data_IF_652691164885
#
_entry.id   IF_652691164885
#
_cell.length_a   1.000
_cell.length_b   1.000
_cell.length_c   1.000
_cell.angle_alpha   90.00
_cell.angle_beta   90.00
_cell.angle_gamma   90.00
#
_symmetry.space_group_name_H-M   'P 1'
#
loop_
_entity.id
_entity.type
_entity.pdbx_description
1 polymer ?
#
# COMPACT_ATOMS: atom_id res chain seq x y z
N UNK A 1 -34.88 -22.07 -7.65
CA UNK A 1 -34.07 -21.35 -9.00
C UNK A 1 -32.51 -21.58 -7.98
N UNK A 2 -31.61 -22.53 -8.10
CA UNK A 2 -30.58 -22.14 -7.43
C UNK A 2 -29.53 -21.31 -7.95
N UNK A 3 -29.49 -20.46 -7.57
CA UNK A 3 -28.43 -19.47 -7.95
C UNK A 3 -26.72 -20.15 -7.75
N UNK A 4 -26.21 -20.60 -9.02
CA UNK A 4 -25.39 -21.21 -8.82
C UNK A 4 -24.12 -19.85 -8.67
N UNK A 5 -23.68 -20.26 -6.76
CA UNK A 5 -22.90 -19.53 -6.41
C UNK A 5 -21.61 -19.47 -7.39
N UNK A 6 -21.43 -18.39 -8.00
CA UNK A 6 -20.24 -17.61 -8.70
C UNK A 6 -19.15 -17.59 -7.47
N UNK A 7 -17.68 -18.62 -8.10
CA UNK A 7 -16.85 -18.13 -7.03
C UNK A 7 -16.05 -17.01 -7.41
N UNK A 8 -16.20 -16.17 -6.12
CA UNK A 8 -14.95 -15.25 -6.46
C UNK A 8 -13.83 -15.41 -7.48
N UNK A 9 -13.29 -14.30 -8.39
CA UNK A 9 -12.17 -14.44 -9.06
C UNK A 9 -11.59 -13.07 -8.61
N UNK A 10 -10.24 -13.24 -8.06
CA UNK A 10 -8.85 -12.60 -7.64
C UNK A 10 -8.30 -12.51 -8.54
N UNK A 11 -7.09 -11.25 -8.46
CA UNK A 11 -6.10 -11.33 -8.75
C UNK A 11 -4.96 -10.72 -7.65
N UNK A 12 -3.55 -11.59 -8.57
CA UNK A 12 -2.51 -11.27 -7.48
C UNK A 12 -1.55 -10.21 -8.15
N UNK A 13 -1.21 -8.89 -8.11
CA UNK A 13 -0.48 -8.12 -9.08
C UNK A 13 0.94 -8.38 -8.82
N UNK A 14 1.78 -8.27 -9.56
CA UNK A 14 3.72 -8.10 -9.63
C UNK A 14 3.82 -6.52 -9.85
N UNK A 15 4.32 -6.14 -9.23
CA UNK A 15 5.00 -4.87 -10.13
C UNK A 15 6.77 -4.49 -9.56
N UNK A 16 7.31 -3.61 -10.24
CA UNK A 16 8.53 -3.28 -9.68
C UNK A 16 8.64 -1.41 -9.61
N UNK A 17 8.09 -1.80 -8.34
CA UNK A 17 8.08 -0.55 -7.59
C UNK A 17 9.60 0.71 -7.55
N UNK A 18 9.21 1.94 -7.92
CA UNK A 18 10.26 2.61 -8.03
C UNK A 18 10.31 3.96 -6.98
N UNK A 19 11.24 5.06 -6.81
CA UNK A 19 10.90 6.13 -6.45
C UNK A 19 9.91 7.40 -6.37
N UNK A 20 9.36 6.76 -7.62
CA UNK A 20 8.67 7.82 -8.01
C UNK A 20 7.24 7.26 -8.13
N UNK A 21 6.58 8.32 -7.20
CA UNK A 21 5.41 7.76 -6.48
C UNK A 21 3.80 7.84 -7.66
N UNK A 22 3.96 8.70 -8.44
CA UNK A 22 3.00 9.03 -9.53
C UNK A 22 3.38 8.28 -10.57
N UNK A 23 4.65 7.86 -10.94
CA UNK A 23 4.70 6.60 -12.23
C UNK A 23 4.36 5.44 -11.65
N UNK A 24 4.58 4.47 -10.41
CA UNK A 24 4.17 3.25 -9.84
C UNK A 24 2.85 3.72 -9.77
N UNK A 25 1.98 4.44 -9.41
CA UNK A 25 0.30 4.83 -9.37
C UNK A 25 0.15 4.37 -10.96
N UNK A 26 0.22 5.19 -11.86
CA UNK A 26 0.01 5.08 -13.24
C UNK A 26 0.50 3.59 -13.97
N UNK A 27 1.40 2.89 -13.16
CA UNK A 27 1.72 1.59 -13.48
C UNK A 27 0.55 0.55 -13.08
N UNK A 28 0.27 1.13 -11.72
CA UNK A 28 -0.72 0.62 -10.77
C UNK A 28 -2.48 0.53 -11.22
N UNK A 29 -2.96 1.71 -12.05
CA UNK A 29 -3.94 1.97 -12.40
C UNK A 29 -4.44 1.20 -14.22
N UNK A 30 -2.94 0.82 -14.28
CA UNK A 30 -3.04 0.39 -15.86
C UNK A 30 -2.93 -1.13 -15.55
N UNK A 31 -2.57 -1.68 -14.74
CA UNK A 31 -2.51 -2.85 -14.22
C UNK A 31 -3.94 -3.33 -13.75
N UNK A 32 -5.00 -2.78 -12.87
CA UNK A 32 -5.97 -2.75 -12.36
C UNK A 32 -6.95 -2.30 -13.61
N UNK A 33 -6.37 -1.44 -14.36
CA UNK A 33 -7.50 -1.36 -15.74
C UNK A 33 -7.62 -2.58 -16.93
N UNK A 34 -6.31 -3.29 -17.02
CA UNK A 34 -6.27 -4.21 -17.55
C UNK A 34 -6.94 -5.61 -17.16
N UNK A 35 -6.97 -6.19 -15.86
CA UNK A 35 -7.45 -7.23 -14.85
C UNK A 35 -9.04 -7.39 -15.53
N UNK A 36 -9.94 -6.01 -14.45
CA UNK A 36 -10.93 -5.26 -15.59
C UNK A 36 -11.53 -5.77 -16.73
N UNK A 37 -10.45 -4.97 -17.20
CA UNK A 37 -11.14 -5.41 -19.33
C UNK A 37 -11.40 -6.72 -19.34
N UNK A 38 -10.02 -7.48 -18.87
CA UNK A 38 -9.57 -8.75 -19.95
C UNK A 38 -10.94 -9.76 -18.79
N UNK A 39 -10.96 -9.38 -17.50
CA UNK A 39 -11.88 -10.38 -17.11
C UNK A 39 -13.46 -9.91 -16.66
N UNK A 40 -13.69 -9.17 -17.61
CA UNK A 40 -15.62 -8.43 -18.23
C UNK A 40 -15.86 -7.75 -16.74
N UNK A 41 -15.01 -7.16 -15.98
CA UNK A 41 -15.10 -6.79 -14.86
C UNK A 41 -15.87 -7.70 -13.26
N UNK A 42 -15.36 -8.41 -13.78
CA UNK A 42 -15.96 -10.27 -12.86
C UNK A 42 -15.04 -10.40 -11.42
N UNK A 43 -13.70 -9.84 -11.49
CA UNK A 43 -12.64 -9.78 -10.10
C UNK A 43 -13.13 -8.99 -9.10
N UNK A 44 -13.19 -9.62 -8.17
CA UNK A 44 -13.64 -9.23 -6.90
C UNK A 44 -13.07 -8.24 -6.11
N UNK A 45 -11.92 -8.70 -6.19
CA UNK A 45 -10.66 -8.86 -5.42
C UNK A 45 -9.07 -8.62 -6.04
N UNK A 46 -8.78 -7.15 -5.97
CA UNK A 46 -6.94 -7.00 -6.84
C UNK A 46 -6.04 -6.80 -5.08
N UNK A 47 -4.88 -7.75 -5.07
CA UNK A 47 -3.87 -7.48 -4.47
C UNK A 47 -2.71 -6.94 -5.18
N UNK A 48 -2.38 -5.98 -4.25
CA UNK A 48 -1.02 -5.18 -4.50
C UNK A 48 0.22 -5.60 -3.83
N UNK A 49 1.69 -5.67 -4.01
CA UNK A 49 2.71 -6.10 -3.07
C UNK A 49 2.59 -5.15 -2.63
N UNK A 50 3.56 -5.29 -0.99
CA UNK A 50 4.12 -4.61 -0.39
C UNK A 50 5.18 -3.36 -1.31
N UNK A 51 4.95 -2.22 -0.37
CA UNK A 51 5.84 -0.94 -1.16
C UNK A 51 5.11 -1.03 -2.85
N UNK A 52 3.73 -1.38 -3.24
CA UNK A 52 3.45 -1.14 -4.57
C UNK A 52 3.75 0.37 -4.96
N UNK A 53 3.60 1.43 -3.56
CA UNK A 53 3.64 2.95 -4.24
C UNK A 53 4.57 3.58 -3.97
N UNK A 54 5.76 2.89 -3.72
CA UNK A 54 7.31 3.82 -3.82
C UNK A 54 8.12 2.54 -3.06
N UNK A 55 9.44 2.43 -3.70
CA UNK A 55 10.59 2.16 -3.34
C UNK A 55 11.66 3.11 -3.47
N UNK A 56 12.34 3.63 -2.25
CA UNK A 56 13.36 4.52 -2.42
C UNK A 56 14.54 4.40 -1.97
N UNK A 57 15.60 4.81 -2.29
CA UNK A 57 17.05 4.66 -1.36
C UNK A 57 17.22 4.40 0.18
N UNK A 58 16.41 4.66 0.79
CA UNK A 58 16.66 4.70 2.49
C UNK A 58 14.99 5.42 3.53
N UNK A 59 15.39 5.32 4.25
CA UNK A 59 14.34 5.50 5.19
C UNK A 59 13.96 6.77 4.70
N UNK A 60 14.85 8.00 4.66
CA UNK A 60 14.47 8.99 4.80
C UNK A 60 13.42 9.48 3.72
N UNK A 61 13.48 9.07 2.74
CA UNK A 61 12.75 9.42 1.22
C UNK A 61 11.36 8.94 1.71
N UNK A 62 11.35 7.88 2.21
CA UNK A 62 9.56 6.86 2.77
C UNK A 62 9.21 8.21 3.60
N UNK A 63 9.86 8.57 4.53
CA UNK A 63 9.01 9.79 5.21
C UNK A 63 8.75 10.99 4.64
N UNK A 64 9.55 11.19 3.60
CA UNK A 64 8.94 12.69 2.99
C UNK A 64 7.61 12.23 2.05
N UNK A 65 7.40 11.19 1.34
CA UNK A 65 6.38 11.10 1.19
C UNK A 65 4.96 9.77 1.67
N UNK A 66 5.23 9.46 3.05
CA UNK A 66 3.88 9.13 3.91
C UNK A 66 3.45 10.59 4.50
N UNK A 67 2.23 9.75 4.27
CA UNK A 67 1.14 11.21 5.37
C UNK A 67 0.46 10.70 6.51
N UNK A 68 0.35 11.19 7.36
CA UNK A 68 -0.34 11.21 8.54
C UNK A 68 -1.66 10.86 8.59
N UNK A 69 -2.38 10.60 7.68
CA UNK A 69 -3.14 10.12 8.18
C UNK A 69 -4.59 9.22 7.07
N UNK A 70 -4.75 8.30 7.00
CA UNK A 70 -6.10 7.54 5.79
C UNK A 70 -6.80 8.62 5.29
N UNK A 71 -7.31 9.37 6.60
CA UNK A 71 -8.69 10.12 6.45
C UNK A 71 -7.80 11.35 4.93
N UNK A 72 -6.83 12.06 5.06
CA UNK A 72 -6.06 12.99 4.28
C UNK A 72 -5.10 12.49 3.42
N UNK A 73 -5.12 11.50 3.05
CA UNK A 73 -4.09 10.96 2.16
C UNK A 73 -4.65 11.06 0.75
N UNK A 74 -4.17 12.07 -0.07
CA UNK A 74 -4.41 12.25 -1.69
C UNK A 74 -4.21 10.73 -2.28
N UNK A 75 -3.04 10.68 -2.27
CA UNK A 75 -2.78 9.03 -2.99
C UNK A 75 -3.60 7.73 -2.13
N UNK A 76 -3.70 7.89 -1.37
CA UNK A 76 -5.17 6.63 -1.26
C UNK A 76 -6.34 7.14 -1.30
N UNK A 77 -6.96 8.40 -1.76
CA UNK A 77 -7.85 8.49 -2.11
C UNK A 77 -7.63 8.24 -3.38
N UNK A 78 -6.83 8.24 -4.44
CA UNK A 78 -6.63 7.78 -5.94
C UNK A 78 -7.01 6.44 -5.95
N UNK A 79 -6.24 5.46 -4.92
CA UNK A 79 -6.87 4.12 -4.90
C UNK A 79 -8.41 4.02 -4.67
N UNK A 80 -8.72 4.46 -3.64
CA UNK A 80 -10.39 4.38 -3.28
C UNK A 80 -10.86 4.62 -4.54
N UNK A 81 -10.70 5.82 -4.99
CA UNK A 81 -11.77 5.66 -6.48
C UNK A 81 -11.46 5.25 -7.51
N UNK A 82 -9.92 4.16 -7.86
CA UNK A 82 -9.75 3.21 -8.87
C UNK A 82 -10.81 1.84 -8.36
N UNK A 83 -10.97 1.60 -7.11
CA UNK A 83 -11.85 0.71 -6.39
C UNK A 83 -13.04 0.64 -6.41
N UNK A 84 -13.48 1.65 -5.90
CA UNK A 84 -15.16 2.67 -6.47
C UNK A 84 -15.27 2.13 -8.26
N UNK A 85 -14.23 2.64 -9.13
CA UNK A 85 -14.71 3.23 -10.40
C UNK A 85 -14.51 1.26 -11.12
N UNK A 86 -13.69 0.79 -10.94
CA UNK A 86 -13.86 -0.57 -10.95
C UNK A 86 -14.94 -1.68 -10.14
N UNK A 87 -15.24 -1.34 -9.50
CA UNK A 87 -16.43 -2.33 -8.61
C UNK A 87 -15.54 -3.11 -8.01
N UNK A 88 -14.44 -2.74 -7.51
CA UNK A 88 -13.79 -4.64 -7.25
C UNK A 88 -13.11 -3.84 -5.69
N UNK A 89 -12.96 -5.10 -4.81
CA UNK A 89 -12.08 -4.24 -3.69
C UNK A 89 -10.45 -4.34 -4.12
N UNK A 90 -9.97 -3.25 -3.23
CA UNK A 90 -8.26 -4.10 -3.51
C UNK A 90 -7.88 -3.86 -2.16
N UNK A 91 -6.31 -4.86 -2.19
CA UNK A 91 -5.68 -4.91 -0.59
C UNK A 91 -4.35 -4.44 -1.16
N UNK A 92 -4.26 -3.08 -0.44
CA UNK A 92 -2.68 -2.43 -0.51
C UNK A 92 -1.70 -3.05 0.18
N UNK A 93 -0.77 -3.77 -0.55
CA UNK A 93 0.15 -4.67 0.47
C UNK A 93 0.75 -4.01 1.37
N UNK A 94 1.50 -2.74 1.18
CA UNK A 94 2.15 -2.04 2.37
C UNK A 94 2.66 -0.51 1.87
N UNK A 95 1.70 0.38 2.79
CA UNK A 95 1.83 1.94 2.53
C UNK A 95 2.27 2.70 3.65
N UNK A 96 3.14 3.46 3.31
CA UNK A 96 4.03 3.80 4.27
C UNK A 96 2.88 5.10 4.85
N UNK A 97 2.69 4.82 6.47
CA UNK A 97 1.83 5.94 6.99
C UNK A 97 2.81 6.58 8.25
N UNK A 98 3.16 8.22 8.26
CA UNK A 98 3.80 8.62 9.21
C UNK A 98 3.49 8.24 10.82
N UNK A 99 4.19 7.82 11.52
CA UNK A 99 4.05 7.08 13.01
C UNK A 99 3.90 8.65 13.79
N UNK A 100 2.80 8.99 14.36
CA UNK A 100 2.18 10.01 14.83
C UNK A 100 2.93 9.52 16.41
N UNK A 101 3.50 8.73 16.86
CA UNK A 101 4.23 8.84 18.00
C UNK A 101 6.07 10.02 17.69
N UNK A 102 6.29 10.44 16.14
CA UNK A 102 7.03 10.63 16.07
C UNK A 102 6.36 12.25 16.63
N UNK A 103 5.69 12.79 17.75
CA UNK A 103 5.61 13.74 17.94
C UNK A 103 7.35 14.65 18.40
N UNK A 104 7.15 16.18 18.44
CA UNK A 104 8.87 16.64 18.30
C UNK A 104 8.90 17.09 19.76
N UNK A 105 8.42 16.27 20.58
CA UNK A 105 9.25 16.75 22.18
C UNK A 105 10.52 15.97 22.52
N UNK A 106 10.99 15.14 21.68
CA UNK A 106 12.16 14.49 21.85
C UNK A 106 13.05 14.78 20.19
N UNK A 107 13.56 15.94 20.40
CA UNK A 107 14.40 16.31 18.90
C UNK A 107 15.64 14.91 18.55
N UNK A 108 16.04 13.83 18.89
CA UNK A 108 16.54 13.35 19.01
C UNK A 108 15.90 11.81 18.51
N UNK A 109 14.47 11.43 18.53
CA UNK A 109 14.44 10.25 17.64
C UNK A 109 14.52 10.40 16.24
N UNK A 110 14.80 9.26 15.73
CA UNK A 110 14.57 9.21 14.31
C UNK A 110 12.98 9.40 13.48
N UNK A 111 12.90 9.91 12.31
CA UNK A 111 11.30 9.64 11.86
C UNK A 111 11.13 8.38 11.35
N UNK A 112 9.63 7.80 11.75
CA UNK A 112 9.53 6.96 11.45
C UNK A 112 8.02 6.54 10.81
N UNK A 113 8.58 5.31 10.01
CA UNK A 113 7.32 5.32 8.93
C UNK A 113 6.57 4.00 9.63
N UNK A 114 5.23 3.75 9.22
CA UNK A 114 4.99 2.29 9.33
C UNK A 114 4.56 1.76 8.07
N UNK A 115 4.45 0.12 7.77
CA UNK A 115 4.30 -0.34 6.92
C UNK A 115 3.22 -0.75 6.73
N UNK A 116 2.10 -0.13 6.13
CA UNK A 116 0.42 -0.43 6.72
C UNK A 116 -0.80 -0.96 5.45
N UNK A 117 -0.46 -2.73 5.54
CA UNK A 117 -1.50 -3.41 4.93
C UNK A 117 -3.36 -2.54 4.87
N UNK A 118 -3.89 -2.12 4.04
CA UNK A 118 -5.17 -1.26 3.49
C UNK A 118 -6.05 -2.18 2.60
N UNK A 119 -7.27 -2.56 3.24
CA UNK A 119 -7.71 -3.44 2.69
C UNK A 119 -9.37 -2.20 2.07
N UNK A 120 -9.47 -1.73 1.05
CA UNK A 120 -10.46 -1.12 0.60
C UNK A 120 -11.53 -1.59 -0.10
N UNK A 121 -12.99 -1.65 -0.02
CA UNK A 121 -13.68 -1.95 -0.80
C UNK A 121 -14.55 -1.57 -2.21
N UNK A 122 -15.45 -2.34 -2.67
CA UNK A 122 -15.52 -1.78 -4.03
C UNK A 122 -16.95 -0.50 -3.92
N UNK A 123 -16.82 0.06 -2.85
CA UNK A 123 -17.47 1.60 -2.31
C UNK A 123 -16.34 2.92 -2.52
N UNK A 124 -15.12 2.40 -2.59
CA UNK A 124 -13.66 2.81 -2.16
C UNK A 124 -13.41 3.28 -0.32
N UNK A 125 -14.46 2.63 0.19
CA UNK A 125 -14.12 2.52 1.67
C UNK A 125 -12.92 1.87 2.59
N UNK A 126 -12.54 2.24 3.08
CA UNK A 126 -11.56 1.59 4.12
C UNK A 126 -12.39 0.92 5.01
N UNK A 127 -11.65 -0.61 4.78
CA UNK A 127 -12.85 -1.57 5.72
C UNK A 127 -11.39 -2.29 7.07
N UNK A 128 -10.56 -2.24 6.70
CA UNK A 128 -9.28 -3.07 7.19
C UNK A 128 -7.77 -2.32 7.27
N UNK A 129 -7.43 -2.05 8.30
CA UNK A 129 -6.32 -2.00 8.38
C UNK A 129 -5.10 -2.34 9.57
N UNK A 130 -4.19 -2.82 8.79
CA UNK A 130 -3.01 -3.83 9.83
C UNK A 130 -1.14 -2.80 9.29
N UNK A 131 -0.95 -2.62 10.95
CA UNK A 131 0.41 -2.46 11.04
C UNK A 131 1.17 -3.53 10.86
N UNK A 132 2.43 -3.46 10.20
CA UNK A 132 3.69 -4.58 10.32
C UNK A 132 4.02 -4.79 11.74
N UNK A 133 4.28 -5.51 12.13
CA UNK A 133 4.01 -6.02 13.40
C UNK A 133 5.51 -6.60 13.74
N UNK A 134 6.22 -7.34 13.15
CA UNK A 134 7.37 -7.63 12.96
C UNK A 134 8.53 -6.67 11.63
N UNK A 135 9.38 -6.12 12.19
CA UNK A 135 10.14 -5.14 10.96
C UNK A 135 11.11 -6.40 11.18
N UNK A 136 12.25 -5.77 10.45
CA UNK A 136 13.33 -6.24 10.09
C UNK A 136 14.87 -5.27 10.30
N UNK A 137 15.19 -6.36 11.86
CA UNK A 137 16.36 -5.41 12.48
C UNK A 137 17.64 -6.69 12.38
N UNK A 138 18.69 -6.12 12.26
CA UNK A 138 19.71 -6.92 11.81
C UNK A 138 21.06 -5.85 12.40
N UNK A 139 21.66 -5.77 13.11
CA UNK A 139 23.25 -5.20 13.44
C UNK A 139 24.02 -6.41 13.62
N UNK A 140 24.65 -6.17 12.18
CA UNK A 140 26.18 -6.50 11.76
C UNK A 140 27.05 -6.36 12.28
N UNK A 141 27.76 -6.05 13.46
CA UNK A 141 29.10 -5.58 13.31
C UNK A 141 30.12 -5.46 12.51
N UNK A 142 30.74 -4.16 12.52
CA UNK A 142 31.65 -3.59 11.07
C UNK A 142 31.10 -3.98 9.67
N UNK A 143 29.67 -4.09 9.77
CA UNK A 143 29.44 -4.24 8.35
C UNK A 143 28.06 -3.50 7.97
N UNK A 144 26.78 -3.89 8.96
CA UNK A 144 25.23 -3.47 8.59
C UNK A 144 24.89 -3.06 9.73
N UNK A 145 24.12 -1.79 10.23
CA UNK A 145 22.91 -1.88 10.81
C UNK A 145 21.61 -1.62 10.39
N UNK A 146 20.63 -2.25 9.77
CA UNK A 146 19.77 -1.73 9.45
C UNK A 146 18.43 -1.85 10.72
N UNK A 147 17.87 -1.03 11.21
CA UNK A 147 17.12 -0.95 12.25
C UNK A 147 15.79 -0.10 11.51
N UNK A 148 14.57 -0.71 12.14
CA UNK A 148 13.04 -0.22 11.90
C UNK A 148 12.78 -0.43 10.06
N UNK A 149 13.54 -1.39 9.32
CA UNK A 149 13.37 -0.83 8.00
C UNK A 149 11.49 -1.61 7.87
N UNK A 150 10.78 -0.42 7.31
CA UNK A 150 9.67 -1.05 6.53
C UNK A 150 10.01 -0.02 5.31
N UNK A 151 10.83 -1.16 4.88
CA UNK A 151 10.80 -1.62 3.06
C UNK A 151 9.46 -0.99 2.68
#
# INVERSE_FOLDING_TARGET
>A
MSSSKSRPLIAVAQLCSTSNVEENFKVVSSLIKEICTTHRNNVSMIFLPENFAFVGDGVTKSYDIADESLSNCPLLTKYASLAKGHKVWLSLGGFPLKSLESQPSQKTEPQKTYNTHIIVNSSGIIVSVYQKLHLFDVDIKNQITIKGLCL
#
